data_IF_057414949866
#
_entry.id   IF_057414949866
#
_cell.length_a   1.000
_cell.length_b   1.000
_cell.length_c   1.000
_cell.angle_alpha   90.00
_cell.angle_beta   90.00
_cell.angle_gamma   90.00
#
_symmetry.space_group_name_H-M   'P 1'
#
loop_
_entity.id
_entity.type
_entity.pdbx_description
1 polymer ?
#
# COMPACT_ATOMS: atom_id res chain seq x y z
N UNK A 1 3.74 -29.70 -8.65
CA UNK A 1 5.20 -28.94 -9.94
C UNK A 1 6.13 -28.97 -8.57
N UNK A 2 5.86 -28.38 -7.27
CA UNK A 2 6.98 -28.62 -6.47
C UNK A 2 7.72 -29.16 -5.53
N UNK A 3 7.62 -30.38 -6.20
CA UNK A 3 8.74 -31.39 -5.80
C UNK A 3 9.59 -31.72 -7.10
N UNK A 4 9.74 -30.80 -8.06
CA UNK A 4 10.46 -30.78 -9.24
C UNK A 4 11.08 -29.76 -9.23
N UNK A 5 11.02 -28.56 -7.90
CA UNK A 5 11.72 -27.65 -7.76
C UNK A 5 13.22 -27.89 -6.48
N UNK A 6 12.18 -28.64 -5.62
CA UNK A 6 13.23 -29.26 -4.61
C UNK A 6 13.91 -29.64 -4.95
N UNK A 7 13.73 -30.86 -5.91
CA UNK A 7 14.83 -31.93 -6.89
C UNK A 7 16.09 -31.18 -7.37
N UNK A 8 15.51 -30.19 -8.19
CA UNK A 8 17.05 -29.35 -9.33
C UNK A 8 17.66 -28.82 -7.85
N UNK A 9 17.04 -28.03 -6.97
CA UNK A 9 17.38 -27.48 -5.84
C UNK A 9 18.37 -28.37 -5.00
N UNK A 10 18.04 -29.75 -4.56
CA UNK A 10 18.93 -30.50 -3.69
C UNK A 10 20.28 -30.88 -4.95
N UNK A 11 19.79 -31.10 -6.04
CA UNK A 11 20.98 -31.45 -7.42
C UNK A 11 22.15 -30.53 -6.93
N UNK A 12 21.88 -28.67 -7.09
CA UNK A 12 22.10 -27.88 -6.86
C UNK A 12 23.32 -27.55 -6.26
N UNK A 13 22.80 -28.14 -4.51
CA UNK A 13 23.36 -27.98 -3.54
C UNK A 13 24.51 -29.24 -3.62
N UNK A 14 24.36 -30.19 -4.17
CA UNK A 14 25.36 -31.59 -4.27
C UNK A 14 26.27 -30.88 -5.62
N UNK A 15 25.69 -30.28 -6.35
CA UNK A 15 27.06 -29.88 -7.06
C UNK A 15 27.78 -28.79 -6.44
N UNK A 16 27.32 -27.74 -5.67
CA UNK A 16 27.74 -26.88 -5.29
C UNK A 16 28.73 -27.41 -4.15
N UNK A 17 28.66 -28.29 -3.23
CA UNK A 17 29.78 -29.35 -2.22
C UNK A 17 30.88 -29.63 -2.83
N UNK A 18 30.47 -30.19 -4.25
CA UNK A 18 31.18 -31.08 -4.77
C UNK A 18 32.10 -30.00 -5.65
N UNK A 19 31.77 -29.18 -6.38
CA UNK A 19 32.55 -27.66 -6.77
C UNK A 19 33.59 -27.38 -6.03
N UNK A 20 32.84 -26.76 -4.68
CA UNK A 20 33.67 -26.05 -3.52
C UNK A 20 34.61 -27.24 -2.88
N UNK A 21 34.64 -28.47 -3.08
CA UNK A 21 35.36 -29.63 -2.53
C UNK A 21 35.08 -29.76 -0.56
N UNK A 22 34.42 -29.57 -0.51
CA UNK A 22 34.08 -29.81 1.11
C UNK A 22 34.26 -31.17 1.76
N UNK A 23 34.93 -30.96 2.65
CA UNK A 23 35.58 -32.21 3.21
C UNK A 23 34.49 -32.75 3.60
N UNK A 24 34.61 -34.42 3.19
CA UNK A 24 33.75 -35.73 3.61
C UNK A 24 33.23 -35.51 5.49
N UNK A 25 34.13 -34.93 6.87
CA UNK A 25 33.61 -35.17 7.39
C UNK A 25 32.34 -33.50 7.57
N UNK A 26 32.25 -32.27 7.06
CA UNK A 26 31.31 -31.63 6.59
C UNK A 26 29.82 -31.92 6.11
N UNK A 27 29.86 -33.20 5.75
CA UNK A 27 28.28 -33.75 4.69
C UNK A 27 27.44 -33.28 5.23
N UNK A 28 27.75 -34.27 6.82
CA UNK A 28 26.67 -34.06 7.84
C UNK A 28 25.88 -33.30 8.14
N UNK A 29 27.08 -31.76 8.55
CA UNK A 29 26.57 -30.88 8.58
C UNK A 29 25.44 -30.09 8.07
N UNK A 30 25.68 -30.38 6.48
CA UNK A 30 25.05 -29.50 5.64
C UNK A 30 23.93 -30.36 5.17
N UNK A 31 23.92 -31.61 5.56
CA UNK A 31 22.89 -32.41 5.49
C UNK A 31 21.81 -32.26 6.24
N UNK A 32 22.32 -32.18 7.33
CA UNK A 32 21.17 -31.65 8.65
C UNK A 32 20.89 -30.40 8.68
N UNK A 33 21.75 -29.35 7.47
CA UNK A 33 21.03 -28.08 7.84
C UNK A 33 19.94 -27.90 6.66
N UNK A 34 20.18 -28.50 5.54
CA UNK A 34 19.14 -28.65 4.59
C UNK A 34 17.83 -29.41 5.17
N UNK A 35 17.90 -30.21 5.60
CA UNK A 35 16.95 -30.81 6.55
C UNK A 35 16.45 -30.01 7.48
N UNK A 36 16.86 -29.33 8.96
CA UNK A 36 16.37 -28.46 9.61
C UNK A 36 15.07 -27.54 8.83
N UNK A 37 16.30 -26.99 7.33
CA UNK A 37 15.45 -25.95 6.88
C UNK A 37 14.08 -26.29 5.55
N UNK A 38 14.32 -27.57 5.11
CA UNK A 38 12.99 -28.32 4.81
C UNK A 38 12.20 -28.67 5.65
N UNK A 39 12.48 -29.19 6.96
CA UNK A 39 11.47 -29.31 8.40
C UNK A 39 10.63 -27.58 8.64
N UNK A 40 11.49 -26.93 8.58
CA UNK A 40 10.89 -25.61 9.13
C UNK A 40 10.31 -25.03 8.42
N UNK A 41 10.56 -25.14 6.88
CA UNK A 41 9.78 -24.86 5.40
C UNK A 41 8.36 -25.77 5.41
N UNK A 42 8.13 -27.10 5.82
CA UNK A 42 7.49 -28.08 5.99
C UNK A 42 6.21 -27.42 7.09
N UNK A 43 6.91 -27.47 8.45
CA UNK A 43 6.27 -26.80 9.61
C UNK A 43 5.40 -25.24 9.14
N UNK A 44 6.36 -24.60 8.63
CA UNK A 44 5.63 -23.36 8.46
C UNK A 44 4.75 -22.70 7.24
N UNK A 45 5.31 -23.44 5.55
CA UNK A 45 4.85 -23.43 4.62
C UNK A 45 3.71 -23.89 5.01
N UNK A 46 2.60 -23.50 3.86
CA UNK A 46 1.35 -24.22 3.18
C UNK A 46 0.87 -23.97 1.87
N UNK A 47 2.23 -24.93 0.94
CA UNK A 47 2.16 -25.37 -0.11
C UNK A 47 1.03 -25.47 -0.96
N UNK A 48 0.30 -25.99 -0.34
CA UNK A 48 -0.92 -26.61 -1.11
C UNK A 48 -2.51 -25.54 -0.87
N UNK A 49 -2.56 -24.40 -0.76
CA UNK A 49 -2.71 -23.12 -0.58
C UNK A 49 -2.98 -23.18 -2.22
N UNK A 50 -4.16 -23.13 -2.41
CA UNK A 50 -4.71 -22.78 -4.13
C UNK A 50 -4.41 -21.35 -4.11
N UNK A 51 -3.74 -20.96 -5.67
CA UNK A 51 -3.44 -19.60 -5.50
C UNK A 51 -4.68 -19.28 -5.74
N UNK A 52 -5.37 -17.75 -4.99
CA UNK A 52 -6.21 -17.15 -5.28
C UNK A 52 -5.94 -16.09 -6.43
N UNK A 53 -6.36 -16.31 -7.74
CA UNK A 53 -6.32 -15.52 -8.35
C UNK A 53 -7.38 -13.90 -7.63
N UNK A 54 -6.44 -13.27 -7.27
CA UNK A 54 -7.43 -12.50 -6.97
C UNK A 54 -8.59 -11.75 -8.18
N UNK A 55 -10.13 -12.05 -8.38
CA UNK A 55 -10.77 -12.40 -9.19
C UNK A 55 -11.23 -10.40 -8.97
N UNK A 56 -10.59 -9.48 -9.89
CA UNK A 56 -10.88 -8.33 -10.45
C UNK A 56 -11.96 -7.64 -9.62
N UNK A 57 -12.37 -7.35 -8.40
CA UNK A 57 -13.98 -6.67 -8.22
C UNK A 57 -13.98 -5.45 -8.51
N UNK A 58 -14.84 -5.78 -10.15
CA UNK A 58 -15.12 -4.69 -11.05
C UNK A 58 -16.71 -4.18 -10.03
N UNK A 59 -16.28 -4.42 -9.21
CA UNK A 59 -17.22 -3.12 -8.25
C UNK A 59 -16.27 -1.63 -8.65
N UNK A 60 -16.54 -0.77 -9.49
CA UNK A 60 -16.13 -0.09 -9.66
C UNK A 60 -15.98 0.73 -8.38
N UNK A 61 -14.60 0.82 -8.14
CA UNK A 61 -14.10 1.35 -7.21
C UNK A 61 -14.76 3.41 -7.84
N UNK A 62 -15.67 3.89 -7.67
CA UNK A 62 -16.14 5.19 -7.76
C UNK A 62 -15.03 5.93 -7.12
N UNK A 63 -14.33 6.42 -8.65
CA UNK A 63 -13.48 7.67 -8.11
C UNK A 63 -14.47 8.79 -7.40
N UNK A 64 -14.74 8.62 -6.32
CA UNK A 64 -15.19 10.03 -6.33
C UNK A 64 -13.78 11.36 -6.35
N UNK A 65 -14.74 11.76 -7.74
CA UNK A 65 -14.38 13.00 -8.22
C UNK A 65 -14.16 14.55 -7.44
N UNK A 66 -14.78 14.31 -6.38
CA UNK A 66 -14.56 15.04 -5.30
C UNK A 66 -13.13 15.13 -4.53
N UNK A 67 -12.69 13.67 -4.54
CA UNK A 67 -11.51 13.38 -3.92
C UNK A 67 -10.32 13.59 -5.43
N UNK A 68 -10.50 13.54 -6.25
CA UNK A 68 -9.74 14.01 -7.09
C UNK A 68 -9.37 15.31 -7.38
N UNK A 69 -10.35 16.17 -7.30
CA UNK A 69 -10.32 17.58 -7.11
C UNK A 69 -9.78 18.05 -6.23
N UNK A 70 -10.02 17.66 -5.16
CA UNK A 70 -9.81 17.95 -3.68
C UNK A 70 -7.72 17.53 -3.81
N UNK A 71 -7.46 16.74 -4.24
CA UNK A 71 -5.61 16.42 -4.72
C UNK A 71 -5.53 17.24 -5.57
N UNK A 72 -6.22 17.85 -6.02
CA UNK A 72 -5.81 18.77 -7.45
C UNK A 72 -5.44 20.48 -6.36
N UNK A 73 -6.66 20.35 -5.61
CA UNK A 73 -6.38 22.27 -5.03
C UNK A 73 -5.62 21.59 -3.76
N UNK A 74 -5.06 20.21 -3.11
CA UNK A 74 -4.33 20.46 -2.25
C UNK A 74 -2.41 20.71 -3.03
N UNK A 75 -2.80 19.92 -4.14
CA UNK A 75 -1.18 19.61 -4.76
C UNK A 75 -0.85 20.90 -5.74
N UNK A 76 -1.73 21.29 -6.00
CA UNK A 76 -1.46 21.83 -7.64
C UNK A 76 -1.73 21.17 -9.09
N UNK A 77 -2.56 22.20 -9.65
CA UNK A 77 -2.69 21.69 -11.21
C UNK A 77 -1.77 21.31 -12.22
N UNK A 78 -0.99 22.15 -12.17
CA UNK A 78 0.11 22.31 -13.30
C UNK A 78 1.21 21.58 -12.32
N UNK A 79 2.05 20.52 -13.49
CA UNK A 79 3.27 20.25 -13.13
C UNK A 79 3.83 19.51 -14.01
N UNK A 80 4.92 19.04 -13.85
CA UNK A 80 5.59 17.66 -14.78
C UNK A 80 4.78 16.22 -14.48
N UNK A 81 4.46 16.04 -13.58
CA UNK A 81 3.51 14.93 -12.97
C UNK A 81 1.71 14.84 -13.42
N UNK A 82 1.60 16.31 -14.02
CA UNK A 82 0.24 15.67 -14.21
C UNK A 82 -0.37 15.49 -14.89
N UNK A 83 0.38 14.69 -16.05
CA UNK A 83 -0.05 13.92 -17.49
C UNK A 83 0.09 12.29 -17.04
N UNK A 84 0.95 12.23 -15.70
CA UNK A 84 0.91 10.50 -15.21
C UNK A 84 -0.35 10.77 -14.43
N UNK A 85 -0.44 12.06 -13.54
CA UNK A 85 -2.28 11.99 -12.90
C UNK A 85 -3.23 11.85 -13.60
N UNK A 86 -3.02 12.80 -14.40
CA UNK A 86 -4.29 12.23 -15.25
C UNK A 86 -4.70 11.02 -16.14
N UNK A 87 -3.91 10.72 -16.47
CA UNK A 87 -3.56 8.93 -16.98
C UNK A 87 -3.76 7.77 -15.83
N UNK A 88 -3.53 7.98 -14.56
CA UNK A 88 -4.08 7.67 -13.56
C UNK A 88 -5.62 7.71 -13.33
N UNK A 89 -5.88 9.20 -12.86
CA UNK A 89 -6.89 9.26 -12.70
C UNK A 89 -7.61 7.98 -13.87
N UNK A 90 -7.87 8.72 -15.18
CA UNK A 90 -8.17 7.68 -16.09
C UNK A 90 -8.46 6.27 -16.24
N UNK A 91 -7.54 5.48 -15.90
CA UNK A 91 -7.09 4.32 -16.04
C UNK A 91 -8.15 4.14 -13.95
N UNK A 92 -7.87 4.64 -13.54
CA UNK A 92 -8.50 4.48 -12.38
C UNK A 92 -10.10 4.29 -12.47
N UNK A 93 -10.68 5.17 -13.27
CA UNK A 93 -12.24 5.56 -13.49
C UNK A 93 -12.43 4.53 -14.41
N UNK A 94 -11.65 3.79 -15.44
CA UNK A 94 -11.59 2.42 -15.92
C UNK A 94 -11.76 0.84 -15.78
N UNK A 95 -11.75 1.32 -14.20
CA UNK A 95 -11.77 -0.14 -13.09
C UNK A 95 -9.98 -0.89 -13.50
N UNK A 96 -9.37 0.01 -14.05
CA UNK A 96 -7.47 -0.79 -14.40
C UNK A 96 -6.39 -0.36 -13.72
N UNK A 97 -6.90 -1.06 -12.35
CA UNK A 97 -5.70 -1.19 -11.36
C UNK A 97 -4.64 -1.26 -11.69
N UNK A 98 -3.93 -2.14 -11.94
CA UNK A 98 -2.91 -2.17 -12.33
C UNK A 98 -2.17 -1.13 -13.57
N UNK A 99 -3.19 -0.70 -14.34
CA UNK A 99 -2.31 0.56 -15.10
C UNK A 99 -2.20 1.55 -14.92
N UNK A 100 -3.91 2.06 -14.09
CA UNK A 100 -3.32 3.00 -12.88
C UNK A 100 -1.77 2.96 -12.10
N UNK A 101 -1.67 1.96 -11.20
CA UNK A 101 -0.33 2.01 -10.71
C UNK A 101 0.86 2.19 -11.68
N UNK A 102 0.87 1.22 -12.50
CA UNK A 102 1.74 1.64 -13.91
C UNK A 102 2.24 2.62 -14.15
N UNK A 103 1.12 3.65 -14.53
CA UNK A 103 1.24 4.82 -14.68
C UNK A 103 1.88 6.21 -13.82
N UNK A 104 1.17 5.75 -12.33
CA UNK A 104 1.93 6.71 -11.58
C UNK A 104 3.37 6.54 -11.52
N UNK A 105 4.02 5.06 -11.04
CA UNK A 105 5.39 4.40 -11.34
C UNK A 105 6.12 5.10 -12.09
N UNK A 106 5.55 5.38 -13.31
CA UNK A 106 5.86 6.04 -14.35
C UNK A 106 6.47 6.92 -14.25
N UNK A 107 5.34 8.01 -13.82
CA UNK A 107 5.37 9.22 -13.42
C UNK A 107 6.42 9.33 -12.47
N UNK A 108 6.83 8.69 -11.08
CA UNK A 108 7.70 9.01 -10.02
C UNK A 108 9.08 8.37 -10.85
N UNK A 109 9.01 7.63 -11.31
CA UNK A 109 10.68 7.28 -12.38
C UNK A 109 10.93 8.70 -12.77
N UNK A 110 10.11 9.43 -13.66
CA UNK A 110 10.39 10.87 -13.96
C UNK A 110 10.62 11.85 -13.09
N UNK A 111 10.13 11.96 -12.03
CA UNK A 111 9.63 12.98 -11.16
C UNK A 111 10.02 11.98 -9.57
N UNK A 112 10.77 11.58 -9.39
CA UNK A 112 11.32 10.59 -8.17
C UNK A 112 10.65 11.52 -6.50
N UNK A 113 10.56 12.84 -6.64
CA UNK A 113 10.57 13.75 -5.40
C UNK A 113 9.05 14.30 -5.73
N UNK A 114 8.07 14.22 -6.24
CA UNK A 114 7.14 14.56 -6.26
C UNK A 114 6.01 13.92 -5.49
N UNK A 115 5.77 14.54 -4.49
CA UNK A 115 4.88 14.12 -3.07
C UNK A 115 3.78 14.17 -3.80
N UNK A 116 3.19 14.71 -4.94
CA UNK A 116 1.61 14.22 -5.35
C UNK A 116 1.63 12.98 -5.65
N UNK A 117 2.54 12.00 -6.64
CA UNK A 117 2.68 11.02 -7.23
C UNK A 117 2.99 10.05 -5.66
N UNK A 118 3.40 10.17 -5.17
CA UNK A 118 3.44 9.12 -3.97
C UNK A 118 2.06 9.25 -3.26
N UNK A 119 1.75 10.13 -3.13
CA UNK A 119 0.45 10.35 -2.48
C UNK A 119 -0.33 9.76 -3.22
N UNK A 120 -0.09 9.91 -4.43
CA UNK A 120 -1.54 9.33 -5.43
C UNK A 120 -1.48 8.05 -5.87
N UNK A 121 0.03 7.12 -5.48
CA UNK A 121 0.21 5.74 -5.73
C UNK A 121 -0.31 4.79 -3.90
N UNK A 122 0.68 5.72 -2.71
CA UNK A 122 -0.49 4.96 -1.92
C UNK A 122 -2.40 4.97 -1.61
N UNK A 123 -2.79 5.75 -2.25
CA UNK A 123 -4.21 6.01 -1.92
C UNK A 123 -4.51 4.81 -3.10
N UNK A 124 -3.83 4.77 -4.82
CA UNK A 124 -4.26 4.05 -5.57
C UNK A 124 -4.54 2.34 -4.96
N UNK A 125 -3.16 2.35 -3.99
CA UNK A 125 -2.20 1.12 -3.69
C UNK A 125 -3.42 0.60 -2.89
N UNK A 126 -3.94 1.42 -1.74
CA UNK A 126 -4.92 1.09 -0.77
C UNK A 126 -6.62 0.97 -0.77
N UNK A 127 -6.95 1.39 -2.07
CA UNK A 127 -7.93 0.94 -3.19
C UNK A 127 -8.61 -0.13 -3.44
N UNK A 128 -7.31 -0.41 -4.35
CA UNK A 128 -7.34 -1.89 -4.59
C UNK A 128 -6.91 -2.70 -3.95
N UNK A 129 -6.10 -2.73 -2.86
CA UNK A 129 -5.83 -3.47 -1.71
C UNK A 129 -7.10 -3.74 -0.56
N UNK A 130 -8.08 -2.91 -0.76
CA UNK A 130 -9.24 -2.84 0.28
C UNK A 130 -8.66 -2.24 1.97
N UNK A 131 -7.40 -2.16 1.95
CA UNK A 131 -7.13 -2.07 3.28
C UNK A 131 -5.16 -1.64 3.20
N UNK A 132 -5.32 -0.71 3.77
CA UNK A 132 -3.45 -0.44 3.99
C UNK A 132 -2.40 -1.35 3.78
N UNK A 133 -2.33 -1.63 2.67
CA UNK A 133 -1.46 -2.46 2.65
C UNK A 133 0.43 -2.00 2.97
N UNK A 134 1.11 -2.60 3.41
CA UNK A 134 2.65 -2.37 3.34
C UNK A 134 3.08 -1.69 2.12
N UNK A 135 2.85 -2.17 1.19
CA UNK A 135 3.38 -1.07 -0.22
C UNK A 135 2.35 0.38 -0.44
N UNK A 136 0.90 0.15 0.34
CA UNK A 136 0.47 1.16 0.40
C UNK A 136 0.77 2.49 1.62
N UNK A 137 1.48 2.40 2.27
CA UNK A 137 2.42 3.00 3.40
C UNK A 137 3.42 3.27 3.12
N UNK A 138 4.26 2.52 2.78
CA UNK A 138 5.85 3.12 2.16
C UNK A 138 5.43 4.15 1.12
N UNK A 139 4.47 3.97 0.36
CA UNK A 139 3.93 5.42 -0.32
C UNK A 139 3.76 6.06 -0.03
N UNK A 140 2.89 6.15 1.33
CA UNK A 140 2.33 7.98 2.04
C UNK A 140 3.54 7.87 2.71
N UNK A 141 4.50 6.94 3.44
CA UNK A 141 5.65 7.65 4.24
C UNK A 141 6.79 8.25 3.35
N UNK A 142 6.76 7.56 1.96
CA UNK A 142 7.85 8.31 1.21
C UNK A 142 7.26 9.67 0.97
N UNK A 143 6.16 10.13 0.49
CA UNK A 143 5.35 11.42 0.50
C UNK A 143 5.76 12.06 1.75
N UNK A 144 5.89 11.89 2.84
CA UNK A 144 5.73 12.63 3.84
C UNK A 144 7.05 12.91 3.95
N UNK A 145 7.96 11.90 3.71
CA UNK A 145 9.43 12.06 4.17
C UNK A 145 9.82 13.27 2.47
N UNK A 146 9.47 13.32 2.22
CA UNK A 146 9.36 14.53 1.04
C UNK A 146 9.32 15.51 1.20
N UNK A 147 7.88 15.93 1.79
CA UNK A 147 7.33 17.26 2.40
C UNK A 147 6.53 16.87 3.66
N UNK A 148 7.05 16.89 4.96
CA UNK A 148 6.61 16.66 6.12
C UNK A 148 5.55 18.00 6.59
N UNK A 149 6.01 19.24 6.13
CA UNK A 149 4.75 20.02 6.46
C UNK A 149 3.32 20.55 5.06
N UNK A 150 3.04 19.30 4.17
CA UNK A 150 2.23 19.15 2.75
C UNK A 150 0.83 18.24 3.70
N UNK A 151 -0.04 18.85 3.89
CA UNK A 151 -1.36 18.25 4.27
C UNK A 151 -1.64 17.05 3.74
N UNK A 152 -1.81 16.70 1.83
CA UNK A 152 -2.06 16.19 0.99
C UNK A 152 -1.31 14.66 1.74
N UNK A 153 -0.33 13.74 1.92
CA UNK A 153 -0.28 13.02 2.51
C UNK A 153 -1.28 12.07 3.65
N UNK A 154 -1.56 13.43 4.36
CA UNK A 154 -1.89 12.68 5.60
C UNK A 154 -3.56 12.94 5.48
N UNK A 155 -3.95 13.47 4.69
CA UNK A 155 -5.59 13.68 4.22
C UNK A 155 -5.62 12.22 3.29
N UNK A 156 -5.07 11.74 2.80
CA UNK A 156 -5.66 10.91 1.74
C UNK A 156 -4.95 9.57 2.53
N UNK A 157 -4.04 9.38 3.39
CA UNK A 157 -3.77 8.50 4.39
C UNK A 157 -5.23 8.32 5.06
N UNK A 158 -5.66 9.09 5.52
CA UNK A 158 -7.19 9.07 6.48
C UNK A 158 -8.14 8.89 5.82
N UNK A 159 -7.99 9.32 4.41
CA UNK A 159 -9.01 8.55 3.67
C UNK A 159 -8.77 6.45 3.35
N UNK A 160 -7.89 6.57 3.13
CA UNK A 160 -7.38 5.11 3.02
C UNK A 160 -7.56 4.20 4.79
N UNK A 161 -7.70 5.23 5.42
CA UNK A 161 -7.70 4.36 6.90
C UNK A 161 -9.38 4.34 6.96
N UNK A 162 -9.99 5.14 6.51
CA UNK A 162 -11.70 5.19 6.63
C UNK A 162 -11.76 3.95 5.98
N UNK A 163 -11.72 3.85 4.56
CA UNK A 163 -12.10 2.78 3.96
C UNK A 163 -11.54 1.99 4.12
N UNK A 164 -10.66 1.38 5.25
CA UNK A 164 -10.34 -0.06 5.55
C UNK A 164 -10.91 0.25 7.02
N UNK A 165 -11.57 0.81 7.35
CA UNK A 165 -12.74 1.08 8.85
C UNK A 165 -11.60 0.91 10.09
N UNK A 166 -10.09 1.78 9.89
CA UNK A 166 -9.55 2.05 10.81
C UNK A 166 -9.71 4.07 11.02
N UNK A 167 -11.10 3.81 11.69
CA UNK A 167 -11.53 5.04 12.28
C UNK A 167 -10.88 6.17 12.97
N UNK A 168 -10.08 5.45 14.20
CA UNK A 168 -9.16 6.47 14.94
C UNK A 168 -7.64 6.78 14.48
N UNK A 169 -7.39 5.72 13.48
CA UNK A 169 -5.74 5.87 12.96
C UNK A 169 -6.69 7.25 11.85
N UNK A 170 -7.38 7.25 10.96
CA UNK A 170 -8.09 7.85 10.24
C UNK A 170 -8.19 9.65 10.92
N UNK A 171 -9.07 9.62 12.36
CA UNK A 171 -9.05 10.68 12.67
C UNK A 171 -7.67 11.18 13.44
N UNK A 172 -6.98 10.69 14.02
CA UNK A 172 -5.19 11.10 13.91
C UNK A 172 -4.54 11.63 12.40
N UNK A 173 -4.91 10.72 11.74
CA UNK A 173 -4.49 11.51 10.07
C UNK A 173 -5.07 12.93 9.56
N UNK A 174 -6.40 12.82 10.08
CA UNK A 174 -6.65 13.60 9.24
C UNK A 174 -6.77 15.25 10.48
N UNK A 175 -6.61 15.04 11.62
CA UNK A 175 -6.26 15.82 12.80
C UNK A 175 -4.54 16.79 12.40
N UNK A 176 -3.94 15.55 12.11
CA UNK A 176 -2.44 16.32 11.27
C UNK A 176 -2.42 17.05 9.97
N UNK A 177 -3.67 16.59 9.01
CA UNK A 177 -3.57 17.18 7.59
C UNK A 177 -4.27 18.87 8.07
N UNK A 178 -5.17 18.81 8.90
CA UNK A 178 -5.78 20.32 9.26
C UNK A 178 -4.76 21.14 10.11
N UNK A 179 -4.13 20.73 10.98
CA UNK A 179 -2.91 21.42 11.32
C UNK A 179 -1.54 21.89 10.86
N UNK A 180 -1.47 21.14 9.55
CA UNK A 180 -0.86 21.68 8.29
C UNK A 180 -1.39 22.11 7.10
N UNK A 181 -2.78 22.23 7.19
CA UNK A 181 -3.35 23.11 6.28
C UNK A 181 -3.50 24.67 6.24
N UNK A 182 -3.14 25.65 5.44
CA UNK A 182 -2.83 26.63 5.90
C UNK A 182 -4.84 27.43 6.26
N UNK A 183 -4.56 28.44 6.72
CA UNK A 183 -6.03 29.21 7.21
C UNK A 183 -6.78 29.32 5.85
N UNK A 184 -6.31 29.74 4.64
CA UNK A 184 -7.13 30.17 3.75
C UNK A 184 -6.82 29.47 2.82
N UNK A 185 -6.87 28.07 2.87
CA UNK A 185 -6.98 27.12 1.86
C UNK A 185 -8.47 26.90 1.76
N UNK A 186 -9.15 26.95 0.09
CA UNK A 186 -10.59 26.19 -0.09
C UNK A 186 -10.57 24.96 0.47
N UNK A 187 -9.71 24.13 0.42
CA UNK A 187 -10.20 22.33 0.96
C UNK A 187 -9.77 22.33 2.26
N UNK A 188 -9.69 23.44 3.24
CA UNK A 188 -9.59 23.06 4.47
C UNK A 188 -10.72 22.84 5.06
N UNK A 189 -11.91 23.31 4.71
CA UNK A 189 -13.24 23.60 5.09
C UNK A 189 -13.70 21.89 4.67
N UNK A 190 -13.57 21.36 3.69
CA UNK A 190 -13.68 20.12 3.62
C UNK A 190 -12.77 19.12 4.35
N UNK A 191 -11.62 19.04 4.94
CA UNK A 191 -11.39 18.54 6.32
C UNK A 191 -11.95 18.60 7.51
N UNK A 192 -11.59 19.88 7.52
CA UNK A 192 -12.96 19.94 8.89
C UNK A 192 -14.18 19.27 9.03
N UNK A 193 -14.88 19.28 7.95
CA UNK A 193 -16.27 18.72 7.76
C UNK A 193 -16.40 17.35 8.00
N UNK A 194 -14.83 17.02 7.03
CA UNK A 194 -14.95 14.91 7.26
C UNK A 194 -14.50 14.60 8.85
N UNK A 195 -13.64 15.50 9.59
CA UNK A 195 -13.16 15.12 10.79
C UNK A 195 -14.28 15.61 11.82
N UNK A 196 -15.14 16.39 11.58
CA UNK A 196 -16.65 16.13 12.82
C UNK A 196 -17.68 15.54 12.34
N UNK A 197 -17.54 14.79 11.02
CA UNK A 197 -18.04 13.99 10.85
C UNK A 197 -17.95 12.23 11.23
N UNK A 198 -16.58 12.07 11.22
CA UNK A 198 -16.08 11.12 12.07
C UNK A 198 -16.16 11.31 13.38
N UNK A 199 -15.34 11.97 13.65
CA UNK A 199 -16.01 12.82 15.63
C UNK A 199 -17.07 12.08 15.94
N UNK A 200 -18.44 12.39 15.25
CA UNK A 200 -19.77 11.69 15.21
C UNK A 200 -20.08 10.75 15.49
N UNK A 201 -19.21 10.04 14.00
CA UNK A 201 -19.45 8.70 14.62
C UNK A 201 -18.20 8.06 15.68
N UNK A 202 -17.56 8.32 16.10
CA UNK A 202 -16.84 7.68 16.83
C UNK A 202 -17.85 8.06 18.12
N UNK A 203 -18.55 8.98 18.40
CA UNK A 203 -18.86 9.60 19.42
C UNK A 203 -20.72 8.79 19.82
N UNK A 204 -21.04 8.30 18.58
CA UNK A 204 -22.26 7.50 18.56
C UNK A 204 -22.38 5.95 18.30
N UNK A 205 -20.56 5.42 18.29
CA UNK A 205 -20.61 3.65 17.91
C UNK A 205 -20.68 3.48 19.72
N UNK A 206 -21.62 2.39 20.12
CA UNK A 206 -21.47 1.53 21.08
C UNK A 206 -21.07 0.15 21.47
N UNK A 207 -19.87 0.74 20.78
CA UNK A 207 -19.23 -1.13 21.37
C UNK A 207 -19.11 -1.26 23.00
N UNK A 208 -19.26 -0.04 23.89
CA UNK A 208 -19.06 0.00 24.88
C UNK A 208 -20.96 0.13 25.77
N UNK A 209 -22.09 0.17 24.76
CA UNK A 209 -23.43 -0.21 25.34
C UNK A 209 -23.44 -1.75 25.09
N UNK A 210 -22.94 -2.81 24.34
CA UNK A 210 -23.52 -4.11 24.69
C UNK A 210 -22.30 -5.12 26.12
N UNK A 211 -21.74 -4.32 26.38
CA UNK A 211 -21.43 -5.05 27.61
C UNK A 211 -21.77 -4.26 29.24
N UNK A 212 -23.26 -4.41 29.15
CA UNK A 212 -23.73 -3.94 29.92
C UNK A 212 -24.88 -4.89 30.32
#
# INVERSE_FOLDING_TARGET
>A
MGWIVLAVLAAAAFGAMVALRVPRLLWSMVGAALMLGTTGYALQGRPALPAAPVAPDNQSLVVDEALANLRTDMFGRYGSESAYLTAADALSRGGNPRYEVEALLGGIRTSPRSVQLWTALGDALARHDRQLSPAARFAFDRARQLEPAHPGPYFFLGVAQVRSNDFPAARDSWRRALAKTPAGAAYRVSIEQRLALLDRLLSVDPAADRAK
#
